data_IF_449244077581
#
_entry.id   IF_449244077581
#
_cell.length_a   1.000
_cell.length_b   1.000
_cell.length_c   1.000
_cell.angle_alpha   90.00
_cell.angle_beta   90.00
_cell.angle_gamma   90.00
#
_symmetry.space_group_name_H-M   'P 1'
#
loop_
_entity.id
_entity.type
_entity.pdbx_description
1 polymer ?
#
# COMPACT_ATOMS: atom_id res chain seq x y z
N UNK A 1 -30.33 -14.72 9.62
CA UNK A 1 -30.27 -13.79 7.98
C UNK A 1 -29.59 -13.03 7.85
N UNK A 2 -28.18 -12.88 7.76
CA UNK A 2 -27.49 -11.60 7.45
C UNK A 2 -27.59 -10.87 5.62
N UNK A 3 -27.91 -9.48 6.01
CA UNK A 3 -28.33 -9.43 4.25
C UNK A 3 -26.95 -9.28 3.76
N UNK A 4 -27.19 -9.79 2.95
CA UNK A 4 -25.39 -9.64 1.56
C UNK A 4 -25.71 -8.51 0.92
N UNK A 5 -24.99 -7.07 1.07
CA UNK A 5 -24.73 -6.29 0.49
C UNK A 5 -24.02 -6.11 -0.93
N UNK A 6 -24.72 -5.84 -2.35
CA UNK A 6 -23.63 -6.31 -3.22
C UNK A 6 -22.96 -4.93 -3.29
N UNK A 7 -21.57 -4.96 -3.70
CA UNK A 7 -20.69 -3.86 -3.39
C UNK A 7 -21.05 -2.89 -5.04
N UNK A 8 -22.09 -2.24 -5.63
CA UNK A 8 -21.83 -1.67 -6.66
C UNK A 8 -23.17 -0.58 -6.57
N UNK A 9 -22.66 1.00 -5.99
CA UNK A 9 -23.52 1.66 -5.66
C UNK A 9 -22.35 3.01 -6.32
N UNK A 10 -22.99 2.99 -7.35
CA UNK A 10 -22.55 4.79 -8.11
C UNK A 10 -22.25 5.90 -6.90
N UNK A 11 -20.85 6.23 -6.87
CA UNK A 11 -20.61 7.28 -6.19
C UNK A 11 -19.97 7.38 -5.33
N UNK A 12 -18.61 6.33 -5.11
CA UNK A 12 -17.35 6.36 -4.33
C UNK A 12 -15.93 7.12 -4.80
N UNK A 13 -15.81 7.65 -3.94
CA UNK A 13 -14.34 8.23 -3.83
C UNK A 13 -13.51 7.43 -4.77
N UNK A 14 -13.05 8.35 -5.67
CA UNK A 14 -11.50 7.70 -6.81
C UNK A 14 -10.60 7.34 -5.68
N UNK A 15 -10.53 7.87 -5.02
CA UNK A 15 -9.41 8.44 -3.57
C UNK A 15 -9.22 6.47 -2.97
N UNK A 16 -10.17 6.26 -2.54
CA UNK A 16 -10.40 5.11 -1.53
C UNK A 16 -9.96 3.39 -2.06
N UNK A 17 -9.83 3.70 -3.25
CA UNK A 17 -9.17 2.73 -4.12
C UNK A 17 -8.22 2.55 -4.85
N UNK A 18 -7.58 4.02 -4.43
CA UNK A 18 -5.97 3.61 -5.33
C UNK A 18 -4.86 2.76 -4.76
N UNK A 19 -4.94 2.31 -3.52
CA UNK A 19 -4.43 1.46 -2.52
C UNK A 19 -4.48 0.19 -2.78
N UNK A 20 -6.19 -0.47 -3.20
CA UNK A 20 -6.54 -1.30 -3.52
C UNK A 20 -5.58 -2.61 -4.89
N UNK A 21 -5.23 -1.52 -5.82
CA UNK A 21 -4.24 -2.29 -7.06
C UNK A 21 -3.13 -2.58 -6.19
N UNK A 22 -2.43 -1.93 -5.77
CA UNK A 22 -1.15 -2.25 -4.74
C UNK A 22 -1.26 -3.26 -3.99
N UNK A 23 -2.51 -3.20 -3.71
CA UNK A 23 -2.53 -4.25 -2.16
C UNK A 23 -2.59 -5.77 -2.87
N UNK A 24 -3.29 -5.39 -4.07
CA UNK A 24 -4.16 -6.62 -5.05
C UNK A 24 -2.47 -7.16 -5.24
N UNK A 25 -1.56 -6.56 -5.83
CA UNK A 25 -0.38 -7.13 -6.00
C UNK A 25 0.30 -7.49 -5.25
N UNK A 26 0.52 -7.01 -4.01
CA UNK A 26 1.04 -7.60 -2.95
C UNK A 26 0.80 -9.09 -2.35
N UNK A 27 -0.76 -9.21 -2.37
CA UNK A 27 -0.95 -10.26 -2.28
C UNK A 27 -0.75 -11.44 -3.29
N UNK A 28 -0.77 -10.82 -4.58
CA UNK A 28 -0.26 -11.75 -5.99
C UNK A 28 0.90 -12.46 -5.28
N UNK A 29 2.14 -11.51 -5.17
CA UNK A 29 3.76 -11.75 -4.69
C UNK A 29 3.53 -12.89 -3.92
N UNK A 30 2.65 -12.45 -2.68
CA UNK A 30 3.00 -13.24 -2.06
C UNK A 30 2.32 -14.70 -2.24
N UNK A 31 1.11 -14.80 -2.72
CA UNK A 31 0.89 -16.22 -3.14
C UNK A 31 1.63 -16.88 -4.00
N UNK A 32 1.91 -16.36 -5.12
CA UNK A 32 2.05 -16.96 -6.61
C UNK A 32 3.83 -17.13 -6.11
N UNK A 33 4.27 -18.18 -6.13
CA UNK A 33 6.24 -18.79 -6.04
C UNK A 33 6.73 -18.59 -7.59
N UNK A 34 6.11 -18.84 -8.59
CA UNK A 34 6.44 -18.54 -9.92
C UNK A 34 6.24 -17.34 -10.91
N UNK A 35 7.00 -16.63 -11.16
CA UNK A 35 6.54 -15.69 -12.21
C UNK A 35 5.58 -16.18 -13.22
N UNK A 36 5.53 -16.94 -13.48
CA UNK A 36 4.69 -17.28 -14.21
C UNK A 36 2.83 -17.02 -13.97
N UNK A 37 3.00 -17.54 -12.50
CA UNK A 37 1.38 -17.95 -11.98
C UNK A 37 1.40 -16.01 -11.73
N UNK A 38 2.73 -15.31 -11.20
CA UNK A 38 2.52 -14.03 -10.45
C UNK A 38 2.03 -13.03 -11.99
N UNK A 39 2.37 -13.59 -13.41
CA UNK A 39 2.17 -12.54 -14.37
C UNK A 39 0.73 -13.05 -14.87
N UNK A 40 0.51 -14.24 -14.68
CA UNK A 40 -1.05 -14.64 -14.60
C UNK A 40 -2.38 -13.90 -14.21
N UNK A 41 -2.09 -13.73 -12.69
CA UNK A 41 -2.72 -12.92 -11.65
C UNK A 41 -2.32 -11.47 -11.93
N UNK A 42 -1.10 -10.93 -12.28
CA UNK A 42 -1.61 -9.84 -12.90
C UNK A 42 -2.11 -9.15 -14.23
N UNK A 43 -2.23 -10.32 -14.85
CA UNK A 43 -2.62 -9.68 -16.25
C UNK A 43 -4.41 -9.80 -15.93
N UNK A 44 -4.56 -10.34 -14.94
CA UNK A 44 -6.11 -10.68 -14.29
C UNK A 44 -6.43 -9.89 -13.25
N UNK A 45 -5.74 -9.41 -12.78
CA UNK A 45 -5.82 -7.80 -12.14
C UNK A 45 -6.02 -6.57 -13.16
N UNK A 46 -5.11 -6.89 -13.81
CA UNK A 46 -5.13 -5.70 -15.06
C UNK A 46 -6.53 -5.77 -16.14
N UNK A 47 -7.29 -6.95 -16.51
CA UNK A 47 -8.08 -6.48 -17.07
C UNK A 47 -9.32 -6.66 -15.94
N UNK A 48 -9.45 -6.89 -15.06
CA UNK A 48 -10.55 -6.79 -13.96
C UNK A 48 -10.48 -5.46 -13.45
N UNK A 49 -9.64 -4.66 -13.77
CA UNK A 49 -9.43 -3.11 -13.34
C UNK A 49 -9.84 -2.89 -14.36
N UNK A 50 -9.52 -3.50 -15.78
CA UNK A 50 -10.02 -2.11 -17.54
C UNK A 50 -11.71 -2.33 -16.86
N UNK A 51 -12.19 -3.94 -16.66
CA UNK A 51 -13.23 -4.19 -17.05
C UNK A 51 -14.44 -3.10 -15.70
N UNK A 52 -13.42 -2.60 -14.95
CA UNK A 52 -14.35 -1.77 -13.46
C UNK A 52 -13.73 -0.80 -14.03
N UNK A 53 -13.67 -0.05 -15.30
CA UNK A 53 -13.68 1.07 -15.70
C UNK A 53 -12.56 1.78 -15.70
N UNK A 54 -11.42 1.54 -15.22
CA UNK A 54 -10.41 2.29 -15.14
C UNK A 54 -9.53 2.58 -16.06
N UNK A 55 -8.89 3.61 -16.52
CA UNK A 55 -8.28 3.67 -17.58
C UNK A 55 -6.68 2.79 -18.17
N UNK A 56 -6.38 2.24 -19.12
CA UNK A 56 -5.14 1.57 -19.11
C UNK A 56 -3.85 2.47 -18.59
N UNK A 57 -3.95 3.65 -18.95
CA UNK A 57 -2.63 4.45 -18.34
C UNK A 57 -2.78 4.93 -16.99
N UNK A 58 -3.95 4.67 -16.42
CA UNK A 58 -3.89 4.83 -14.94
C UNK A 58 -3.16 3.43 -14.63
N UNK A 59 -3.65 2.10 -14.63
CA UNK A 59 -3.28 1.17 -14.50
C UNK A 59 -1.32 0.49 -14.45
N UNK A 60 -1.60 1.23 -16.14
CA UNK A 60 0.08 0.95 -16.23
C UNK A 60 0.75 2.16 -15.22
N UNK A 61 0.50 3.12 -15.17
CA UNK A 61 0.91 4.02 -13.71
C UNK A 61 1.25 3.12 -12.53
N UNK A 62 0.47 2.25 -12.27
CA UNK A 62 0.14 1.32 -11.34
C UNK A 62 1.11 0.88 -10.76
N UNK A 63 1.11 -0.24 -11.98
CA UNK A 63 2.07 -1.25 -12.16
C UNK A 63 3.52 -0.67 -12.38
N UNK A 64 4.03 0.40 -13.33
CA UNK A 64 5.08 0.99 -13.13
C UNK A 64 5.64 1.79 -11.57
N UNK A 65 4.90 1.95 -11.20
CA UNK A 65 4.78 2.76 -9.66
C UNK A 65 5.56 1.08 -8.51
N UNK A 66 4.66 0.30 -9.05
CA UNK A 66 5.18 -0.69 -8.07
C UNK A 66 6.39 -1.93 -8.54
N UNK A 67 6.86 -2.02 -9.37
CA UNK A 67 8.00 -2.00 -9.90
C UNK A 67 9.21 -1.66 -9.50
N UNK A 68 8.70 -0.38 -9.65
CA UNK A 68 10.48 0.84 -9.57
C UNK A 68 10.08 0.47 -8.20
N UNK A 69 9.32 0.75 -7.26
CA UNK A 69 9.24 0.90 -5.80
C UNK A 69 10.27 -0.75 -5.15
N UNK A 70 10.33 -1.35 -5.68
CA UNK A 70 10.49 -3.02 -5.51
C UNK A 70 11.71 -3.29 -6.12
N UNK A 71 12.64 -2.29 -7.18
CA UNK A 71 13.39 -2.60 -7.86
C UNK A 71 13.73 -3.62 -8.52
N UNK A 72 12.27 -4.06 -9.64
CA UNK A 72 11.87 -5.41 -10.52
C UNK A 72 11.53 -4.61 -11.58
N UNK A 73 12.38 -3.10 -12.06
CA UNK A 73 10.96 -3.01 -13.43
C UNK A 73 11.08 -3.81 -14.53
N UNK A 74 12.89 -4.96 -14.58
CA UNK A 74 12.81 -5.75 -15.78
C UNK A 74 11.65 -6.69 -16.01
N UNK A 75 11.34 -7.02 -14.86
CA UNK A 75 9.81 -8.40 -14.66
C UNK A 75 9.16 -7.60 -15.40
N UNK A 76 8.71 -6.41 -16.54
CA UNK A 76 7.99 -5.41 -17.76
C UNK A 76 8.18 -6.74 -18.64
N UNK A 77 9.43 -6.61 -19.36
CA UNK A 77 9.79 -6.87 -20.22
C UNK A 77 10.26 -8.31 -20.49
N UNK A 78 10.47 -8.96 -19.13
CA UNK A 78 11.24 -10.68 -19.14
C UNK A 78 10.63 -10.59 -17.65
N UNK A 79 10.34 -12.44 -17.72
CA UNK A 79 9.74 -13.01 -17.17
C UNK A 79 10.77 -14.00 -16.33
N UNK A 80 11.50 -13.29 -15.68
CA UNK A 80 13.15 -13.47 -14.83
C UNK A 80 12.54 -14.62 -13.78
N UNK A 81 12.98 -15.57 -13.08
CA UNK A 81 12.16 -16.31 -11.63
C UNK A 81 13.27 -15.76 -10.59
N UNK A 82 15.01 -14.99 -10.90
CA UNK A 82 15.57 -14.80 -10.23
C UNK A 82 15.16 -13.55 -9.78
N UNK A 83 14.82 -12.68 -10.75
CA UNK A 83 14.01 -11.14 -10.39
C UNK A 83 12.84 -11.57 -9.48
N UNK A 84 11.96 -12.16 -9.97
CA UNK A 84 11.02 -11.91 -9.16
C UNK A 84 11.43 -12.91 -7.48
N UNK A 85 12.18 -14.06 -7.42
CA UNK A 85 12.53 -14.45 -6.08
C UNK A 85 13.22 -12.86 -5.40
N UNK A 86 13.59 -11.61 -5.81
CA UNK A 86 14.52 -10.55 -5.12
C UNK A 86 13.34 -9.80 -4.70
N UNK A 87 12.18 -9.09 -5.71
CA UNK A 87 11.29 -8.93 -5.52
C UNK A 87 10.14 -9.78 -4.60
N UNK A 88 10.09 -10.69 -4.23
CA UNK A 88 9.31 -11.14 -3.18
C UNK A 88 10.12 -10.87 -1.74
N UNK A 89 11.12 -11.48 -1.73
CA UNK A 89 12.28 -11.48 -0.44
C UNK A 89 12.02 -9.76 -0.39
N UNK A 90 12.22 -8.87 -0.69
CA UNK A 90 12.51 -7.20 -0.19
C UNK A 90 10.86 -7.09 0.10
N UNK A 91 9.88 -7.60 -0.91
CA UNK A 91 8.26 -7.53 -0.16
C UNK A 91 7.85 -8.43 1.02
N UNK A 92 8.77 -9.21 1.39
CA UNK A 92 8.68 -9.95 2.60
C UNK A 92 9.32 -9.08 3.61
N UNK A 93 10.28 -8.51 3.35
CA UNK A 93 11.29 -7.67 4.47
C UNK A 93 9.94 -6.58 4.51
N UNK A 94 10.26 -6.15 3.47
CA UNK A 94 8.97 -4.25 3.17
C UNK A 94 7.53 -4.91 4.67
N UNK A 95 7.15 -6.16 4.04
CA UNK A 95 6.22 -6.48 5.49
C UNK A 95 6.29 -6.43 7.05
N UNK A 96 7.64 -7.35 7.28
CA UNK A 96 7.70 -7.36 8.11
C UNK A 96 8.19 -5.73 9.04
N UNK A 97 9.09 -5.01 8.76
CA UNK A 97 9.05 -3.88 8.84
C UNK A 97 8.22 -2.81 8.87
N UNK A 98 7.11 -3.08 8.37
CA UNK A 98 5.44 -2.38 8.17
C UNK A 98 5.27 -3.17 9.77
N UNK A 99 4.90 -4.71 9.92
CA UNK A 99 4.40 -4.74 10.96
C UNK A 99 5.37 -4.91 12.14
N UNK A 100 6.81 -4.29 12.43
CA UNK A 100 7.16 -4.27 13.07
C UNK A 100 6.56 -2.62 14.10
N UNK A 101 6.83 -1.60 12.57
CA UNK A 101 6.51 -0.45 12.94
C UNK A 101 5.14 -0.14 13.47
N UNK A 102 4.14 -0.83 12.89
CA UNK A 102 2.68 -0.97 13.70
C UNK A 102 2.54 -1.26 14.96
N UNK A 103 3.29 -2.29 15.36
CA UNK A 103 3.13 -2.75 17.08
C UNK A 103 4.02 -1.82 17.57
N UNK A 104 5.20 -1.05 17.54
CA UNK A 104 6.06 -0.05 18.10
C UNK A 104 4.85 1.19 18.42
N UNK A 105 4.22 1.47 17.42
CA UNK A 105 2.93 2.05 17.34
C UNK A 105 2.09 2.18 18.84
N UNK A 106 1.63 0.57 18.87
CA UNK A 106 0.58 0.45 19.03
C UNK A 106 0.92 0.42 21.20
N UNK A 107 2.32 -0.19 21.06
CA UNK A 107 3.03 0.55 22.12
C UNK A 107 3.51 1.56 22.82
N UNK A 108 3.23 2.47 21.81
CA UNK A 108 3.14 4.09 22.42
C UNK A 108 2.57 4.27 22.30
N UNK A 109 1.10 3.93 21.88
CA UNK A 109 -0.54 4.28 22.01
C UNK A 109 -0.62 4.03 23.58
N UNK A 110 -0.22 2.40 23.68
CA UNK A 110 -0.67 1.86 25.32
C UNK A 110 0.10 2.97 26.51
N UNK A 111 1.49 3.31 26.01
CA UNK A 111 2.22 4.49 27.04
C UNK A 111 1.77 5.74 26.92
N UNK A 112 0.58 6.45 26.18
CA UNK A 112 0.35 7.21 26.02
C UNK A 112 1.62 8.51 25.74
N UNK A 113 2.31 7.70 24.68
CA UNK A 113 3.66 8.67 24.27
C UNK A 113 3.46 8.46 22.74
N UNK A 114 2.39 8.30 22.28
CA UNK A 114 2.47 8.39 20.64
C UNK A 114 1.43 10.19 20.60
N UNK A 115 1.97 10.85 20.14
CA UNK A 115 1.07 12.56 19.46
C UNK A 115 1.22 12.58 18.15
N UNK A 116 -0.33 12.03 18.12
CA UNK A 116 -1.46 12.46 16.87
C UNK A 116 -1.29 14.00 16.43
N UNK A 117 -0.88 14.08 15.12
CA UNK A 117 -1.27 15.68 14.68
C UNK A 117 -1.87 15.76 13.39
N UNK A 118 -3.23 16.35 13.03
CA UNK A 118 -3.93 15.95 12.44
C UNK A 118 -3.55 17.40 11.41
N UNK A 119 -2.80 17.05 10.28
CA UNK A 119 -2.41 18.15 9.33
C UNK A 119 -3.65 18.46 8.52
N UNK A 120 -4.02 19.62 8.92
CA UNK A 120 -5.27 20.66 7.49
C UNK A 120 -4.60 21.27 7.33
N UNK A 121 -4.49 21.20 5.58
CA UNK A 121 -4.01 21.76 4.19
C UNK A 121 -4.02 23.08 4.37
N UNK A 122 -4.70 23.82 4.86
CA UNK A 122 -5.23 25.10 5.06
C UNK A 122 -5.24 25.97 5.79
N UNK A 123 -5.02 25.37 6.92
CA UNK A 123 -3.98 26.31 8.72
C UNK A 123 -3.55 25.60 9.33
N UNK A 124 -2.44 24.54 8.99
CA UNK A 124 -2.21 23.58 9.90
C UNK A 124 -1.25 24.10 10.99
N UNK A 125 -1.79 23.53 12.22
CA UNK A 125 -0.88 24.48 13.54
C UNK A 125 0.47 24.34 13.89
N UNK A 126 1.51 24.33 12.95
CA UNK A 126 2.08 24.62 13.26
C UNK A 126 3.27 25.28 14.84
N UNK A 127 1.84 25.96 15.35
CA UNK A 127 2.47 26.55 16.41
C UNK A 127 1.52 25.05 17.55
N UNK A 128 0.71 24.34 17.27
CA UNK A 128 0.36 23.44 18.39
C UNK A 128 1.08 22.34 17.94
N UNK A 129 1.80 22.04 16.78
CA UNK A 129 3.03 20.92 16.85
C UNK A 129 4.43 21.26 17.77
N UNK A 130 4.96 22.97 16.94
CA UNK A 130 5.97 23.27 18.45
C UNK A 130 6.15 23.20 19.91
N UNK A 131 4.39 22.97 19.91
CA UNK A 131 4.22 23.60 21.37
C UNK A 131 3.98 21.60 22.09
N UNK A 132 3.18 21.16 21.55
CA UNK A 132 3.48 19.50 21.91
C UNK A 132 5.09 19.03 21.94
N UNK A 133 5.79 19.74 20.71
CA UNK A 133 6.86 18.95 20.91
C UNK A 133 7.86 19.63 21.97
N UNK A 134 7.69 20.78 22.25
CA UNK A 134 8.35 21.22 23.56
C UNK A 134 7.91 20.72 24.58
N UNK A 135 6.80 20.16 24.53
CA UNK A 135 6.32 20.08 25.71
C UNK A 135 6.69 17.73 25.86
N UNK A 136 7.05 17.14 24.79
CA UNK A 136 7.91 16.14 24.93
C UNK A 136 9.34 16.16 25.16
N UNK A 137 9.89 17.23 25.03
CA UNK A 137 11.15 17.59 24.84
C UNK A 137 11.58 18.02 25.94
N UNK A 138 10.54 18.30 26.82
CA UNK A 138 10.84 19.35 28.55
C UNK A 138 10.18 17.74 29.93
N UNK A 139 9.97 16.72 29.22
CA UNK A 139 9.56 15.80 30.14
C UNK A 139 10.38 14.49 29.96
N UNK A 140 11.55 14.91 29.32
CA UNK A 140 12.81 13.27 28.73
C UNK A 140 14.09 15.06 29.48
#
# INVERSE_FOLDING_TARGET
>A
MQPYTLPYVIGHSKVSYSHWFRLALIRAVRYCTSVTDFNQERVYLEVTWLANGYSLKFIEKRINHFYSHFDAVSLRTCLDQQVYKKLRHRLFNFIHEQRTYLKNNEELDKKNERVQLTYLYEFGPKRQFNQRLQEILSRN
#
